data_IF_590538035942
#
_entry.id   IF_590538035942
#
_cell.length_a   1.000
_cell.length_b   1.000
_cell.length_c   1.000
_cell.angle_alpha   90.00
_cell.angle_beta   90.00
_cell.angle_gamma   90.00
#
_symmetry.space_group_name_H-M   'P 1'
#
loop_
_entity.id
_entity.type
_entity.pdbx_description
1 polymer ?
#
# COMPACT_ATOMS: atom_id res chain seq x y z
N UNK A 1 -20.24 14.68 -11.06
CA UNK A 1 -18.46 14.86 -10.49
C UNK A 1 -18.63 15.21 -9.33
N UNK A 2 -19.48 15.85 -8.68
CA UNK A 2 -19.61 15.91 -7.08
C UNK A 2 -19.59 14.72 -6.20
N UNK A 3 -20.42 13.41 -7.00
CA UNK A 3 -21.06 12.46 -6.27
C UNK A 3 -19.26 11.53 -6.28
N UNK A 4 -18.91 11.86 -7.77
CA UNK A 4 -17.61 10.80 -7.80
C UNK A 4 -16.34 11.72 -7.06
N UNK A 5 -16.63 12.60 -6.87
CA UNK A 5 -15.58 13.10 -6.34
C UNK A 5 -15.39 12.60 -4.62
N UNK A 6 -16.74 12.42 -3.98
CA UNK A 6 -16.85 11.87 -2.56
C UNK A 6 -16.74 10.69 -2.65
N UNK A 7 -17.10 9.76 -3.81
CA UNK A 7 -16.08 8.60 -3.71
C UNK A 7 -15.25 8.36 -3.58
N UNK A 8 -14.08 9.14 -4.43
CA UNK A 8 -12.54 9.03 -4.07
C UNK A 8 -12.11 9.27 -2.73
N UNK A 9 -12.95 10.29 -2.49
CA UNK A 9 -12.91 10.98 -1.04
C UNK A 9 -12.94 9.54 0.19
N UNK A 10 -14.00 8.81 -0.05
CA UNK A 10 -14.69 7.97 0.83
C UNK A 10 -13.24 6.73 0.59
N UNK A 11 -12.97 6.34 -0.53
CA UNK A 11 -11.65 5.25 -1.23
C UNK A 11 -10.31 5.52 0.05
N UNK A 12 -9.80 6.70 -0.78
CA UNK A 12 -8.77 7.19 0.26
C UNK A 12 -8.88 7.24 1.97
N UNK A 13 -9.56 7.51 2.47
CA UNK A 13 -10.02 7.96 3.91
C UNK A 13 -10.00 6.47 4.15
N UNK A 14 -11.28 5.05 3.70
CA UNK A 14 -10.82 4.21 3.52
C UNK A 14 -9.50 3.16 3.45
N UNK A 15 -8.45 3.83 2.73
CA UNK A 15 -7.14 3.46 2.25
C UNK A 15 -6.06 3.69 3.42
N UNK A 16 -6.63 5.32 4.13
CA UNK A 16 -5.66 5.92 5.13
C UNK A 16 -6.01 4.79 6.44
N UNK A 17 -7.23 4.77 7.01
CA UNK A 17 -7.61 4.21 8.19
C UNK A 17 -7.04 2.51 8.19
N UNK A 18 -7.09 1.78 7.02
CA UNK A 18 -6.57 0.65 6.99
C UNK A 18 -5.41 0.60 6.64
N UNK A 19 -4.42 1.47 6.25
CA UNK A 19 -2.88 1.67 6.23
C UNK A 19 -2.49 1.84 7.93
N UNK A 20 -3.07 2.99 8.76
CA UNK A 20 -2.91 2.66 9.64
C UNK A 20 -2.99 1.88 10.67
N UNK A 21 -4.44 1.46 10.58
CA UNK A 21 -4.42 -0.26 11.51
C UNK A 21 -3.60 -1.27 11.38
N UNK A 22 -3.02 -1.25 9.86
CA UNK A 22 -2.40 -2.41 9.68
C UNK A 22 -0.46 -2.01 10.21
N UNK A 23 -0.41 -1.44 9.83
CA UNK A 23 0.63 -0.45 10.61
C UNK A 23 0.86 -0.68 12.29
N UNK A 24 0.04 -0.33 13.02
CA UNK A 24 -0.07 -0.95 14.24
C UNK A 24 -0.34 -2.15 14.72
N UNK A 25 -1.20 -2.82 13.63
CA UNK A 25 -0.99 -4.29 14.62
C UNK A 25 0.09 -5.30 13.53
N UNK A 26 0.78 -4.38 12.97
CA UNK A 26 2.29 -5.33 12.16
C UNK A 26 3.27 -4.78 13.41
N UNK A 27 2.87 -4.12 14.12
CA UNK A 27 4.02 -3.36 15.00
C UNK A 27 4.75 -4.53 15.98
N UNK A 28 5.81 -4.71 15.78
CA UNK A 28 6.56 -5.88 16.97
C UNK A 28 7.19 -5.17 18.04
N UNK A 29 7.71 -5.58 19.51
CA UNK A 29 7.59 -5.33 20.03
C UNK A 29 9.39 -5.83 20.34
N UNK A 30 10.19 -5.19 21.27
CA UNK A 30 11.83 -4.83 21.37
C UNK A 30 12.04 -6.23 21.56
N UNK A 31 11.05 -7.47 22.17
CA UNK A 31 11.89 -8.78 22.39
C UNK A 31 11.42 -9.66 21.04
N UNK A 32 11.08 -8.98 20.26
CA UNK A 32 10.69 -10.16 18.91
C UNK A 32 11.84 -10.23 17.97
N UNK A 33 12.27 -11.69 17.25
CA UNK A 33 13.31 -11.76 16.55
C UNK A 33 13.36 -10.48 15.24
N UNK A 34 14.98 -10.64 14.76
CA UNK A 34 15.02 -9.80 13.93
C UNK A 34 14.06 -10.51 12.69
N UNK A 35 13.84 -11.79 12.54
CA UNK A 35 12.87 -12.23 11.29
C UNK A 35 11.80 -12.03 11.23
N UNK A 36 11.07 -11.45 12.45
CA UNK A 36 9.27 -10.86 12.64
C UNK A 36 10.05 -8.89 11.91
N UNK A 37 11.01 -8.37 12.75
CA UNK A 37 11.51 -7.12 12.65
C UNK A 37 11.39 -6.57 11.31
N UNK A 38 12.09 -7.35 10.35
CA UNK A 38 11.94 -7.49 8.89
C UNK A 38 11.07 -7.59 8.04
N UNK A 39 10.36 -8.62 9.05
CA UNK A 39 9.06 -8.47 8.30
C UNK A 39 8.54 -7.28 8.17
N UNK A 40 7.96 -7.11 9.97
CA UNK A 40 7.45 -5.83 9.81
C UNK A 40 8.16 -4.25 9.31
N UNK A 41 8.91 -4.25 9.62
CA UNK A 41 9.34 -3.14 8.49
C UNK A 41 9.24 -3.20 6.87
N UNK A 42 9.05 -3.97 6.25
CA UNK A 42 8.55 -4.12 4.86
C UNK A 42 7.21 -3.65 4.88
N UNK A 43 6.26 -4.28 5.64
CA UNK A 43 4.95 -3.68 5.64
C UNK A 43 4.52 -3.04 6.22
N UNK A 44 5.36 -1.95 6.78
CA UNK A 44 4.91 -1.03 7.08
C UNK A 44 5.91 0.34 5.94
N UNK A 45 6.95 -0.39 5.47
CA UNK A 45 7.18 0.39 4.02
C UNK A 45 6.40 -0.05 3.36
N UNK A 46 6.11 -0.91 2.90
CA UNK A 46 4.75 -0.76 1.68
C UNK A 46 3.46 -0.07 2.26
N UNK A 47 3.06 -0.01 2.69
CA UNK A 47 2.21 1.13 3.80
C UNK A 47 1.98 2.58 3.50
N UNK A 48 3.85 3.01 3.74
CA UNK A 48 4.07 4.09 3.70
C UNK A 48 3.81 4.56 2.25
N UNK A 49 4.29 3.82 1.30
CA UNK A 49 4.81 4.09 0.08
C UNK A 49 3.46 3.87 -0.92
N UNK A 50 2.28 2.90 -0.21
CA UNK A 50 0.72 3.17 -1.07
C UNK A 50 -0.09 4.60 -0.62
N UNK A 51 0.33 4.99 0.95
CA UNK A 51 -0.27 5.91 1.55
C UNK A 51 0.56 7.39 0.80
N UNK A 52 1.53 7.52 0.55
CA UNK A 52 2.35 8.63 -0.13
C UNK A 52 1.00 8.44 -1.72
N UNK A 53 1.40 7.60 -2.44
CA UNK A 53 0.60 7.34 -3.55
C UNK A 53 -0.96 7.88 -3.72
N UNK A 54 -1.95 7.14 -2.84
CA UNK A 54 -3.12 7.45 -2.85
C UNK A 54 -3.21 8.81 -2.50
N UNK A 55 -2.18 9.60 -1.56
CA UNK A 55 -2.30 11.05 -1.44
C UNK A 55 -2.17 12.09 -2.50
N UNK A 56 -1.13 11.55 -3.35
CA UNK A 56 -0.92 11.94 -4.49
C UNK A 56 -1.80 12.12 -5.79
N UNK A 57 -2.55 10.91 -5.98
CA UNK A 57 -3.77 10.72 -6.43
C UNK A 57 -4.96 11.77 -5.91
N UNK A 58 -5.13 11.27 -4.56
CA UNK A 58 -6.28 12.17 -4.14
C UNK A 58 -6.47 13.51 -4.52
N UNK A 59 -5.30 14.41 -4.28
CA UNK A 59 -4.43 15.68 -4.85
C UNK A 59 -4.97 16.17 -5.95
N UNK A 60 -4.40 15.03 -6.90
CA UNK A 60 -5.14 14.87 -8.44
C UNK A 60 -6.14 14.93 -8.51
N UNK A 61 -6.94 14.11 -7.98
CA UNK A 61 -8.55 14.00 -8.11
C UNK A 61 -9.13 15.73 -7.81
N UNK A 62 -8.10 16.19 -6.71
CA UNK A 62 -9.28 17.23 -5.90
C UNK A 62 -8.66 18.70 -6.90
N UNK A 63 -7.63 18.65 -7.75
CA UNK A 63 -7.07 19.62 -8.45
C UNK A 63 -7.79 19.40 -10.02
N UNK A 64 -8.67 18.14 -10.48
CA UNK A 64 -9.51 18.09 -11.24
C UNK A 64 -11.02 18.34 -11.12
N UNK A 65 -11.39 18.09 -9.86
CA UNK A 65 -12.63 18.83 -9.22
C UNK A 65 -12.79 20.27 -9.20
N UNK A 66 -11.29 20.59 -8.97
CA UNK A 66 -11.48 22.54 -8.91
C UNK A 66 -11.76 23.02 -10.04
N UNK A 67 -11.16 22.38 -11.36
CA UNK A 67 -10.72 23.34 -12.44
C UNK A 67 -12.23 23.19 -13.39
N UNK A 68 -13.56 22.44 -12.88
CA UNK A 68 -14.48 22.30 -13.57
C UNK A 68 -14.47 21.82 -14.87
N UNK A 69 -15.46 21.73 -15.29
CA UNK A 69 -15.80 21.28 -17.11
C UNK A 69 -15.21 22.77 -18.31
N UNK A 70 -14.56 22.40 -19.01
CA UNK A 70 -13.51 21.02 -19.45
C UNK A 70 -12.18 20.97 -19.12
N UNK A 71 -12.13 20.53 -17.96
CA UNK A 71 -11.02 20.03 -16.97
C UNK A 71 -10.37 18.92 -18.43
N UNK A 72 -9.04 18.19 -17.30
CA UNK A 72 -8.79 17.26 -18.24
C UNK A 72 -9.55 15.82 -18.07
N UNK A 73 -9.19 14.87 -19.28
CA UNK A 73 -10.22 13.99 -19.56
C UNK A 73 -10.92 13.22 -18.57
N UNK A 74 -12.03 12.57 -18.96
CA UNK A 74 -12.87 12.25 -17.92
C UNK A 74 -11.96 10.87 -17.94
N UNK A 75 -11.21 10.38 -18.64
CA UNK A 75 -10.22 9.11 -18.73
C UNK A 75 -9.51 9.37 -17.51
N UNK A 76 -8.61 10.67 -16.96
CA UNK A 76 -7.94 10.72 -16.21
C UNK A 76 -8.24 10.04 -14.95
N UNK A 77 -9.37 10.97 -14.76
CA UNK A 77 -10.61 11.08 -13.67
C UNK A 77 -10.09 9.35 -13.27
N UNK A 78 -10.94 8.60 -14.09
CA UNK A 78 -11.05 7.16 -13.94
C UNK A 78 -9.79 6.25 -13.46
N UNK A 79 -8.61 6.85 -13.98
CA UNK A 79 -7.30 6.71 -13.59
C UNK A 79 -7.22 6.58 -12.35
N UNK A 80 -7.04 7.72 -11.39
CA UNK A 80 -7.08 8.12 -10.28
C UNK A 80 -8.12 7.33 -9.60
N UNK A 81 -9.24 7.30 -9.83
CA UNK A 81 -10.46 5.68 -9.02
C UNK A 81 -9.76 4.47 -9.18
N UNK A 82 -9.43 3.96 -10.43
CA UNK A 82 -8.91 2.65 -10.77
C UNK A 82 -6.85 2.41 -9.81
N UNK A 83 -6.59 3.54 -9.51
CA UNK A 83 -5.21 3.67 -9.03
C UNK A 83 -5.32 3.68 -7.38
N UNK A 84 -6.14 4.30 -6.96
CA UNK A 84 -6.55 4.00 -5.30
C UNK A 84 -7.10 2.59 -4.94
N UNK A 85 -7.96 2.00 -5.89
CA UNK A 85 -8.29 0.56 -5.30
C UNK A 85 -7.09 -0.45 -6.07
N UNK A 86 -5.85 -0.16 -6.66
CA UNK A 86 -5.22 -0.68 -7.10
C UNK A 86 -4.09 -0.96 -5.96
N UNK A 87 -4.01 0.42 -5.15
CA UNK A 87 -3.11 0.29 -3.81
C UNK A 87 -4.04 -0.18 -2.80
N UNK A 88 -5.26 -0.10 -2.50
CA UNK A 88 -6.07 -1.01 -2.04
C UNK A 88 -5.93 -2.59 -1.93
N UNK A 89 -5.91 -3.00 -2.92
CA UNK A 89 -5.67 -4.77 -3.19
C UNK A 89 -4.31 -4.98 -2.77
N UNK A 90 -3.48 -4.25 -3.47
CA UNK A 90 -1.75 -4.66 -3.13
C UNK A 90 -1.36 -4.33 -1.45
N UNK A 91 -2.42 -3.32 -0.84
CA UNK A 91 -1.93 -3.66 0.82
C UNK A 91 -2.76 -4.89 1.28
N UNK A 92 -3.74 -5.02 1.45
CA UNK A 92 -4.37 -6.32 1.33
C UNK A 92 -4.00 -7.69 1.22
N UNK A 93 -3.20 -7.51 0.00
CA UNK A 93 -2.79 -8.79 -0.47
C UNK A 93 -1.10 -9.14 0.18
N UNK A 94 -0.53 -8.22 0.81
CA UNK A 94 0.70 -8.06 0.87
C UNK A 94 0.45 -8.80 2.74
N UNK A 95 -0.67 -7.83 2.98
CA UNK A 95 -0.89 -8.03 4.79
C UNK A 95 -1.37 -9.50 5.06
N UNK A 96 -2.42 -10.26 4.29
CA UNK A 96 -2.88 -11.44 4.11
C UNK A 96 -1.74 -12.25 3.71
N UNK A 97 -0.88 -11.91 2.83
CA UNK A 97 0.44 -12.96 2.62
C UNK A 97 1.17 -13.17 4.13
N UNK A 98 1.58 -11.68 4.65
CA UNK A 98 2.24 -11.70 5.89
C UNK A 98 1.42 -12.71 7.06
N UNK A 99 0.14 -12.37 7.07
CA UNK A 99 -0.27 -13.21 8.00
C UNK A 99 -0.68 -14.79 7.59
N UNK A 100 -0.35 -15.31 6.88
CA UNK A 100 -0.48 -16.85 6.85
C UNK A 100 1.33 -16.99 6.66
N UNK A 101 1.95 -16.27 6.41
CA UNK A 101 3.25 -16.76 6.42
C UNK A 101 3.92 -16.50 7.78
N UNK A 102 3.28 -16.06 8.98
CA UNK A 102 3.60 -15.60 10.19
C UNK A 102 3.65 -16.56 11.01
N UNK A 103 2.45 -17.32 10.50
CA UNK A 103 2.37 -18.63 11.48
C UNK A 103 3.16 -19.49 10.98
N UNK A 104 4.04 -19.78 9.73
CA UNK A 104 5.01 -20.50 9.32
C UNK A 104 5.88 -20.50 10.14
N UNK A 105 6.37 -18.87 9.80
CA UNK A 105 7.71 -18.31 10.63
C UNK A 105 7.53 -18.66 11.97
N UNK A 106 6.54 -18.45 13.02
CA UNK A 106 6.65 -19.18 14.54
C UNK A 106 7.03 -20.27 14.72
N UNK A 107 7.10 -21.16 13.21
CA UNK A 107 7.47 -22.84 14.10
C UNK A 107 7.95 -23.06 13.05
N UNK A 108 9.11 -22.43 12.40
CA UNK A 108 10.48 -22.25 11.46
C UNK A 108 11.48 -22.25 13.05
N UNK A 109 12.63 -23.29 13.16
CA UNK A 109 13.53 -23.13 13.95
C UNK A 109 14.56 -21.40 13.52
N UNK A 110 14.72 -20.90 15.14
CA UNK A 110 15.03 -19.62 15.23
C UNK A 110 16.18 -19.60 14.54
N UNK A 111 17.32 -20.53 14.29
CA UNK A 111 18.53 -20.53 13.60
C UNK A 111 17.75 -20.13 11.61
N UNK A 112 16.77 -20.81 11.30
CA UNK A 112 16.11 -20.30 10.10
C UNK A 112 15.06 -19.57 9.61
N UNK A 113 14.46 -18.95 10.66
CA UNK A 113 13.94 -17.75 10.60
C UNK A 113 14.04 -16.72 9.76
N UNK A 114 15.33 -16.20 9.99
CA UNK A 114 15.83 -14.95 9.36
C UNK A 114 15.75 -14.82 8.27
N UNK A 115 16.18 -16.13 7.32
CA UNK A 115 16.43 -16.67 5.77
C UNK A 115 14.96 -17.00 5.14
N UNK A 116 13.95 -17.30 6.09
CA UNK A 116 12.60 -17.63 5.72
C UNK A 116 11.93 -16.41 5.45
N UNK A 117 12.39 -15.32 6.55
CA UNK A 117 11.87 -13.56 6.06
C UNK A 117 12.34 -13.03 4.88
N UNK A 118 13.74 -13.10 4.58
CA UNK A 118 14.29 -12.76 3.78
C UNK A 118 13.59 -13.19 2.45
N UNK A 119 13.69 -14.23 2.31
CA UNK A 119 12.59 -15.21 1.03
C UNK A 119 11.20 -14.74 0.92
N UNK A 120 10.61 -14.67 1.90
CA UNK A 120 9.30 -13.65 2.10
C UNK A 120 9.55 -12.45 1.61
N UNK A 121 10.24 -11.48 2.16
CA UNK A 121 10.56 -10.14 1.87
C UNK A 121 10.97 -9.83 0.02
N UNK A 122 11.52 -10.86 -0.41
CA UNK A 122 12.40 -11.35 -1.62
C UNK A 122 10.92 -11.02 -2.43
N UNK A 123 10.24 -12.04 -1.87
CA UNK A 123 8.70 -12.46 -2.80
C UNK A 123 8.00 -10.88 -2.80
N UNK A 124 7.68 -10.55 -1.91
CA UNK A 124 7.50 -8.83 -1.81
C UNK A 124 7.36 -8.05 -2.32
N UNK A 125 8.72 -7.78 -2.42
CA UNK A 125 9.77 -6.93 -3.21
C UNK A 125 9.68 -7.03 -4.46
N UNK A 126 9.34 -8.38 -5.18
CA UNK A 126 9.19 -8.70 -6.73
C UNK A 126 8.20 -8.61 -6.84
N UNK A 127 7.07 -8.52 -6.43
CA UNK A 127 5.79 -8.62 -6.66
C UNK A 127 4.92 -7.13 -6.44
N UNK A 128 5.61 -6.44 -6.09
CA UNK A 128 5.20 -5.27 -5.35
C UNK A 128 5.96 -4.37 -5.08
N UNK A 129 7.03 -4.05 -6.24
CA UNK A 129 8.38 -3.32 -6.41
C UNK A 129 7.95 -1.62 -5.73
N UNK A 130 8.65 -1.69 -5.10
CA UNK A 130 8.45 -0.50 -4.33
C UNK A 130 8.85 0.85 -5.43
N UNK A 131 9.63 0.65 -6.49
CA UNK A 131 9.80 1.49 -7.33
C UNK A 131 8.74 1.29 -8.66
N UNK A 132 8.10 2.36 -8.92
CA UNK A 132 7.69 3.00 -10.09
C UNK A 132 7.49 4.16 -10.43
N UNK A 133 8.77 4.70 -10.60
CA UNK A 133 9.13 6.44 -11.23
C UNK A 133 8.39 6.44 -12.58
N UNK A 134 7.94 4.98 -13.12
CA UNK A 134 6.87 5.12 -14.42
C UNK A 134 5.92 5.52 -14.59
N UNK A 135 5.21 6.58 -13.78
CA UNK A 135 3.73 7.60 -14.78
C UNK A 135 3.39 8.73 -14.34
N UNK A 136 4.27 9.50 -14.67
CA UNK A 136 4.33 11.32 -15.31
C UNK A 136 4.96 11.48 -15.82
N UNK A 137 5.15 11.17 -17.44
CA UNK A 137 5.69 11.70 -18.13
C UNK A 137 4.87 12.58 -18.51
N UNK A 138 5.05 13.92 -18.66
CA UNK A 138 4.07 15.04 -18.70
C UNK A 138 3.72 15.20 -20.33
N UNK A 139 2.78 14.97 -21.00
CA UNK A 139 2.59 14.94 -22.16
C UNK A 139 1.54 16.37 -22.68
#
# INVERSE_FOLDING_TARGET
MAEMFTNVGLQFDELNAYIDDQCDSCQVGDEESDAFQLCSSTITRQCLLSKQRAEAMYSAARAFNARGYPGPSWSDFAQIVLGLGGETEKIQAIVKSYSAFRVTLTTTPLESQLEAARQWVAKINAAYSPITDELFDEA
#
